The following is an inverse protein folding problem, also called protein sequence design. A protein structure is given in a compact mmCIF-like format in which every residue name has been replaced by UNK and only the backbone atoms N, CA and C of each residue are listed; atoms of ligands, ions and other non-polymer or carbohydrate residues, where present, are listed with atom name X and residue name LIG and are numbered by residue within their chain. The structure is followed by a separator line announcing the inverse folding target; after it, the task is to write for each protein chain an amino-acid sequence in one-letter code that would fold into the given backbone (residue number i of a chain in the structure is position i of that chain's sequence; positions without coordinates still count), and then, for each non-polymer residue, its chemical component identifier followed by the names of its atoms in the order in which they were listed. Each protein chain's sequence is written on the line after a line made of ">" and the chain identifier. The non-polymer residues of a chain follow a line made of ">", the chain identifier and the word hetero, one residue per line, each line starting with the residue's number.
data_IF_114094204554
#
_entry.id   IF_114094204554
#
_cell.length_a   1.000
_cell.length_b   1.000
_cell.length_c   1.000
_cell.angle_alpha   90.00
_cell.angle_beta   90.00
_cell.angle_gamma   90.00
#
_symmetry.space_group_name_H-M   'P 1'
#
loop_
_entity.id
_entity.type
_entity.pdbx_description
1 polymer ?
#
# COMPACT_ATOMS: atom_id res chain seq x y z
N UNK A 1 25.73 -3.12 -2.70
CA UNK A 1 24.68 -3.91 -3.01
C UNK A 1 24.88 -4.67 -4.10
N UNK A 2 25.57 -6.01 -4.12
CA UNK A 2 25.63 -6.89 -5.17
C UNK A 2 24.46 -7.10 -6.12
N UNK A 3 25.20 -7.29 -7.37
CA UNK A 3 24.62 -6.97 -8.87
C UNK A 3 23.55 -8.42 -9.18
N UNK A 4 22.87 -9.17 -7.89
CA UNK A 4 21.99 -10.20 -8.18
C UNK A 4 20.61 -9.80 -8.04
N UNK A 5 19.92 -8.43 -7.66
CA UNK A 5 18.56 -8.09 -8.08
C UNK A 5 18.42 -7.29 -9.06
N UNK A 6 19.47 -7.18 -10.47
CA UNK A 6 19.18 -6.38 -11.26
C UNK A 6 18.67 -6.83 -12.35
N UNK A 7 19.08 -8.03 -13.15
CA UNK A 7 18.26 -9.15 -13.83
C UNK A 7 16.88 -8.63 -14.13
N UNK A 8 16.44 -9.33 -12.55
CA UNK A 8 15.34 -9.67 -11.64
C UNK A 8 14.21 -8.84 -12.54
N UNK A 9 14.18 -7.73 -11.94
CA UNK A 9 13.45 -6.50 -11.71
C UNK A 9 12.71 -6.53 -13.44
N UNK A 10 14.33 -6.31 -14.64
CA UNK A 10 13.71 -6.14 -15.73
C UNK A 10 13.01 -6.98 -16.57
N UNK A 11 13.13 -8.29 -16.47
CA UNK A 11 11.99 -9.61 -16.70
C UNK A 11 11.06 -9.69 -16.54
N UNK A 12 10.89 -8.76 -15.20
CA UNK A 12 9.61 -9.10 -14.36
C UNK A 12 8.50 -7.69 -15.43
N UNK A 13 9.15 -6.72 -15.81
CA UNK A 13 9.05 -5.32 -15.89
C UNK A 13 8.44 -5.85 -17.97
N UNK A 14 9.58 -6.48 -17.94
CA UNK A 14 9.48 -7.19 -19.83
C UNK A 14 8.13 -8.06 -19.90
N UNK A 15 7.67 -8.83 -18.41
CA UNK A 15 7.14 -9.85 -18.47
C UNK A 15 5.32 -8.79 -18.83
N UNK A 16 5.48 -8.02 -17.67
CA UNK A 16 4.13 -6.81 -17.30
C UNK A 16 3.85 -6.18 -18.86
N UNK A 17 4.69 -6.03 -19.47
CA UNK A 17 4.84 -4.84 -20.92
C UNK A 17 4.18 -6.16 -22.16
N UNK A 18 4.90 -7.11 -21.65
CA UNK A 18 3.80 -8.41 -23.09
C UNK A 18 2.36 -8.34 -22.44
N UNK A 19 2.23 -8.56 -20.83
CA UNK A 19 1.25 -8.48 -20.65
C UNK A 19 -0.28 -7.38 -20.99
N UNK A 20 -0.90 -7.81 -21.78
CA UNK A 20 -1.99 -6.76 -21.80
C UNK A 20 -3.26 -6.82 -21.37
N UNK A 21 -3.49 -7.15 -20.38
CA UNK A 21 -4.11 -7.06 -19.13
C UNK A 21 -3.90 -7.07 -17.69
N UNK A 22 -2.73 -7.48 -17.61
CA UNK A 22 -2.02 -7.19 -16.09
C UNK A 22 -1.66 -5.92 -15.71
N UNK A 23 -2.02 -5.35 -15.08
CA UNK A 23 -1.13 -4.33 -14.44
C UNK A 23 -0.56 -4.48 -13.11
N UNK A 24 0.61 -3.74 -12.56
CA UNK A 24 1.02 -4.07 -11.02
C UNK A 24 0.89 -3.16 -10.20
N UNK A 25 0.92 -2.70 -8.65
CA UNK A 25 1.36 -1.34 -7.94
C UNK A 25 2.15 -2.22 -6.91
N UNK A 26 3.05 -2.36 -7.35
CA UNK A 26 4.63 -2.95 -6.15
C UNK A 26 4.65 -2.07 -5.62
N UNK A 27 5.04 -2.42 -4.41
CA UNK A 27 5.98 -1.74 -3.19
C UNK A 27 7.27 -1.44 -3.16
N UNK A 28 7.75 -0.45 -2.44
CA UNK A 28 8.99 0.02 -2.66
C UNK A 28 9.27 0.37 -1.46
N UNK A 29 9.94 0.42 -0.66
CA UNK A 29 10.52 0.72 0.93
C UNK A 29 10.98 2.22 1.15
N UNK A 30 10.75 3.48 1.96
CA UNK A 30 11.15 4.24 2.52
C UNK A 30 10.92 4.42 4.06
N UNK A 31 12.47 3.84 4.27
CA UNK A 31 12.39 3.66 6.16
C UNK A 31 12.65 4.81 6.59
N UNK A 32 12.46 6.25 6.43
CA UNK A 32 12.57 7.32 6.54
C UNK A 32 14.07 7.60 7.44
N UNK A 33 14.90 6.77 7.59
CA UNK A 33 16.10 6.58 8.34
C UNK A 33 17.24 7.69 7.73
N UNK A 34 17.26 8.41 6.77
CA UNK A 34 17.96 9.25 6.10
C UNK A 34 16.97 10.48 5.34
N UNK A 35 17.07 11.33 5.10
CA UNK A 35 16.94 12.60 4.54
C UNK A 35 17.20 12.13 2.59
N UNK A 36 18.23 11.46 2.33
CA UNK A 36 18.93 11.10 1.45
C UNK A 36 17.87 9.86 0.67
N UNK A 37 17.09 8.67 1.27
CA UNK A 37 16.55 8.12 0.94
C UNK A 37 15.94 8.50 -0.55
N UNK A 38 14.68 8.99 -0.67
CA UNK A 38 14.45 9.59 -2.22
C UNK A 38 15.35 9.38 -3.27
N UNK A 39 16.05 10.68 -2.72
CA UNK A 39 16.97 11.05 -4.10
C UNK A 39 17.78 9.46 -4.29
N UNK A 40 18.20 8.53 -3.40
CA UNK A 40 18.55 7.09 -3.71
C UNK A 40 18.16 6.34 -4.75
N UNK A 41 16.45 6.22 -4.09
CA UNK A 41 15.84 5.49 -4.37
C UNK A 41 15.47 5.80 -5.95
N UNK A 42 15.17 7.39 -6.31
CA UNK A 42 14.70 7.84 -7.16
C UNK A 42 16.26 7.70 -8.45
N UNK A 43 17.28 8.07 -7.81
CA UNK A 43 18.42 7.43 -8.77
C UNK A 43 18.50 5.89 -9.42
N UNK A 44 18.27 5.07 -8.25
CA UNK A 44 18.19 3.57 -8.59
C UNK A 44 16.98 3.46 -9.72
N UNK A 45 16.11 3.94 -9.28
CA UNK A 45 14.68 4.12 -10.29
C UNK A 45 15.00 4.18 -11.81
N UNK A 46 15.61 5.53 -11.97
CA UNK A 46 15.79 5.94 -13.35
C UNK A 46 17.27 5.00 -13.65
N UNK A 47 18.83 4.96 -13.10
CA UNK A 47 19.52 4.49 -13.64
C UNK A 47 19.11 2.62 -14.03
N UNK A 48 17.93 1.81 -13.52
CA UNK A 48 17.62 0.71 -13.26
C UNK A 48 16.69 0.73 -14.30
N UNK A 49 15.81 1.98 -15.30
CA UNK A 49 15.06 1.89 -15.97
C UNK A 49 13.84 1.48 -15.53
N UNK A 50 12.98 1.32 -14.14
CA UNK A 50 12.23 0.62 -13.60
C UNK A 50 10.68 1.40 -13.82
N UNK A 51 10.66 1.61 -14.93
CA UNK A 51 9.13 2.10 -15.69
C UNK A 51 8.36 1.68 -16.69
N UNK A 52 6.70 1.51 -16.54
CA UNK A 52 5.82 0.46 -17.35
C UNK A 52 4.75 1.51 -17.47
N UNK A 53 4.09 1.13 -18.55
CA UNK A 53 2.99 1.24 -18.54
C UNK A 53 2.06 0.59 -18.19
N UNK A 54 2.46 -0.63 -17.41
CA UNK A 54 1.36 -1.41 -16.51
C UNK A 54 1.76 -1.21 -15.24
N UNK A 55 3.11 -0.66 -14.91
CA UNK A 55 3.11 -0.32 -13.12
C UNK A 55 3.29 0.91 -12.48
N UNK A 56 2.95 1.15 -11.65
CA UNK A 56 2.85 2.09 -10.93
C UNK A 56 3.37 2.07 -9.33
N UNK A 57 3.69 2.27 -8.22
CA UNK A 57 4.40 2.26 -7.08
C UNK A 57 4.14 2.82 -6.21
N UNK A 58 3.74 2.14 -5.25
CA UNK A 58 3.21 2.60 -3.78
C UNK A 58 4.60 2.36 -3.16
N UNK A 59 4.65 3.59 -2.26
CA UNK A 59 5.87 3.65 -1.25
C UNK A 59 5.47 3.58 0.26
N UNK A 60 6.11 2.00 0.60
CA UNK A 60 6.19 1.75 1.92
C UNK A 60 6.97 2.12 2.93
N UNK A 61 6.48 3.02 4.06
CA UNK A 61 6.69 3.03 5.51
C UNK A 61 7.01 2.22 6.10
N UNK A 62 7.57 1.60 6.67
CA UNK A 62 7.72 0.20 7.82
C UNK A 62 7.09 1.26 9.35
N UNK A 63 6.75 0.80 9.95
CA UNK A 63 6.54 1.13 11.63
C UNK A 63 7.93 1.11 12.64
N UNK A 64 8.94 1.12 12.22
CA UNK A 64 10.00 0.75 13.01
C UNK A 64 10.64 2.19 13.49
N UNK A 65 10.24 2.60 14.35
CA UNK A 65 10.60 4.16 15.24
C UNK A 65 11.24 3.64 16.40
N UNK A 66 11.36 2.69 17.36
CA UNK A 66 11.95 2.14 18.21
C UNK A 66 12.93 1.47 18.04
N UNK A 67 13.24 0.62 16.58
CA UNK A 67 13.99 0.61 16.35
C UNK A 67 15.39 1.00 15.96
N UNK A 68 14.97 2.36 14.98
CA UNK A 68 15.72 3.38 15.09
C UNK A 68 16.38 3.96 16.19
N UNK A 69 15.23 4.29 17.22
CA UNK A 69 15.60 4.79 18.26
C UNK A 69 16.37 4.43 19.10
N UNK A 70 16.10 3.39 19.37
CA UNK A 70 16.52 2.38 20.15
C UNK A 70 18.57 2.28 19.63
N UNK A 71 18.87 2.15 18.45
CA UNK A 71 19.87 2.04 17.93
C UNK A 71 20.53 3.84 17.97
N UNK A 72 20.04 4.73 18.55
CA UNK A 72 20.30 6.43 18.78
C UNK A 72 20.42 6.80 17.13
N UNK A 73 19.67 6.31 15.89
CA UNK A 73 20.37 6.97 14.45
C UNK A 73 18.88 7.70 14.31
N UNK A 74 17.79 7.78 15.12
CA UNK A 74 16.49 8.93 15.21
C UNK A 74 16.70 9.59 16.86
N UNK A 75 16.18 10.60 16.99
CA UNK A 75 15.97 11.16 18.78
C UNK A 75 14.20 11.25 18.79
N UNK A 76 14.20 11.66 17.67
CA UNK A 76 12.51 12.01 17.80
C UNK A 76 11.61 11.37 16.52
N UNK A 77 10.24 11.17 17.11
CA UNK A 77 9.37 10.51 16.15
C UNK A 77 9.19 11.37 14.65
N UNK A 78 9.54 13.16 14.86
CA UNK A 78 9.85 13.89 14.03
C UNK A 78 10.77 13.98 13.03
N UNK A 79 12.03 13.19 12.75
CA UNK A 79 13.02 12.55 12.13
C UNK A 79 12.93 11.52 11.47
N UNK A 80 11.92 10.86 11.77
CA UNK A 80 11.15 9.75 10.82
C UNK A 80 9.74 10.68 9.83
N UNK A 81 9.28 11.44 10.32
CA UNK A 81 8.74 12.43 9.17
C UNK A 81 9.03 13.34 8.44
N UNK A 82 10.11 14.06 8.83
CA UNK A 82 11.02 14.97 8.10
C UNK A 82 11.63 14.12 6.91
N UNK A 83 12.29 13.21 7.14
CA UNK A 83 13.14 11.77 6.30
C UNK A 83 11.97 11.75 5.21
N UNK A 84 10.75 11.46 5.52
CA UNK A 84 9.87 10.85 4.18
C UNK A 84 9.45 11.93 3.82
N UNK A 85 9.00 13.42 4.33
CA UNK A 85 7.97 14.11 3.92
C UNK A 85 8.72 15.54 3.28
N UNK A 86 10.03 15.94 4.20
CA UNK A 86 10.67 17.01 3.40
C UNK A 86 11.04 16.96 1.65
N UNK A 87 11.92 16.13 1.67
CA UNK A 87 12.44 15.79 -0.17
C UNK A 87 11.07 15.74 -0.89
N UNK A 88 9.75 15.56 -0.20
CA UNK A 88 8.81 15.97 -1.21
C UNK A 88 8.44 16.59 -1.38
N UNK A 89 8.11 17.91 -0.24
CA UNK A 89 7.64 19.03 -0.24
C UNK A 89 8.74 19.88 -0.92
N UNK A 90 9.89 19.87 -1.28
CA UNK A 90 10.75 20.32 -1.51
C UNK A 90 10.83 20.28 -3.33
N UNK A 91 11.20 19.05 -3.61
CA UNK A 91 11.16 18.94 -4.99
C UNK A 91 9.05 19.52 -5.62
N UNK A 92 8.19 19.37 -4.80
CA UNK A 92 7.25 20.10 -5.31
C UNK A 92 6.83 21.32 -5.20
N UNK A 93 7.95 21.89 -4.40
CA UNK A 93 8.24 23.61 -5.00
C UNK A 93 9.24 23.94 -5.78
N UNK A 94 10.11 23.28 -5.69
CA UNK A 94 11.09 23.43 -6.80
C UNK A 94 11.44 21.60 -7.55
N UNK A 95 10.97 21.52 -8.69
CA UNK A 95 11.33 20.14 -9.51
C UNK A 95 12.84 20.35 -9.81
N UNK A 96 13.46 21.29 -10.09
CA UNK A 96 15.17 21.30 -9.80
C UNK A 96 15.92 21.34 -8.75
N UNK A 97 15.00 21.31 -8.03
CA UNK A 97 16.05 20.63 -6.25
C UNK A 97 16.22 18.91 -6.24
N UNK A 98 15.56 18.26 -7.04
CA UNK A 98 15.64 17.04 -6.96
C UNK A 98 15.07 16.38 -8.21
N UNK A 99 15.78 16.38 -9.85
CA UNK A 99 15.48 16.02 -10.78
C UNK A 99 14.92 15.10 -11.04
N UNK A 100 15.64 13.86 -10.66
CA UNK A 100 15.20 12.45 -10.74
C UNK A 100 14.18 12.17 -9.52
N UNK A 101 13.97 12.65 -8.88
CA UNK A 101 12.74 12.22 -8.11
C UNK A 101 11.46 12.73 -8.31
N UNK A 102 11.54 14.24 -8.81
CA UNK A 102 10.49 14.66 -9.39
C UNK A 102 10.41 13.70 -11.18
N UNK A 103 10.94 13.02 -11.72
CA UNK A 103 10.72 12.36 -13.06
C UNK A 103 10.19 11.15 -12.45
N UNK A 104 10.63 10.36 -10.85
CA UNK A 104 10.48 9.37 -10.36
C UNK A 104 8.86 9.27 -9.62
N UNK A 105 8.37 10.46 -9.15
CA UNK A 105 7.01 11.18 -8.89
C UNK A 105 6.19 10.62 -9.51
N UNK A 106 6.38 10.81 -10.97
CA UNK A 106 5.13 10.89 -11.72
C UNK A 106 4.78 9.19 -12.17
N UNK A 107 5.30 8.27 -11.64
CA UNK A 107 4.92 6.54 -11.60
C UNK A 107 4.55 6.48 -10.19
N UNK A 108 4.64 7.14 -9.09
CA UNK A 108 4.45 6.72 -7.69
C UNK A 108 3.09 7.47 -7.76
N UNK A 109 1.94 6.34 -7.22
CA UNK A 109 0.41 6.44 -7.09
C UNK A 109 0.04 6.64 -5.72
N UNK A 110 0.63 6.07 -4.65
CA UNK A 110 0.41 6.23 -3.23
C UNK A 110 1.46 5.84 -2.03
N UNK A 111 0.56 5.69 -1.25
CA UNK A 111 1.85 5.60 0.07
C UNK A 111 0.83 4.34 1.00
N UNK A 112 1.36 3.36 1.44
CA UNK A 112 1.64 2.22 1.86
C UNK A 112 2.11 2.43 3.48
N UNK A 113 1.63 1.86 4.86
CA UNK A 113 2.28 1.72 5.95
C UNK A 113 2.33 0.83 6.38
N UNK A 114 2.96 -0.24 7.11
CA UNK A 114 3.78 -1.62 6.72
C UNK A 114 4.34 -1.81 8.31
N UNK A 115 4.16 -3.23 8.55
CA UNK A 115 4.80 -3.81 10.01
C UNK A 115 4.33 -4.69 10.29
N UNK A 116 4.36 -5.59 11.31
CA UNK A 116 3.61 -6.99 12.40
C UNK A 116 2.74 -6.17 13.10
N UNK A 117 1.65 -5.99 12.67
CA UNK A 117 0.06 -5.64 13.44
C UNK A 117 0.03 -6.44 14.40
N UNK A 118 0.27 -7.53 14.88
CA UNK A 118 0.15 -8.39 16.20
C UNK A 118 1.04 -8.04 17.06
N UNK A 119 1.86 -7.24 17.41
CA UNK A 119 2.71 -6.20 18.15
C UNK A 119 1.40 -5.28 18.61
N UNK A 120 1.20 -5.28 20.07
CA UNK A 120 0.51 -4.27 21.14
C UNK A 120 1.10 -2.98 21.08
N UNK A 121 -0.03 -2.35 20.97
CA UNK A 121 0.43 -0.30 21.27
C UNK A 121 0.28 -0.54 22.49
N UNK A 122 1.68 -0.79 23.24
CA UNK A 122 1.78 -0.02 24.82
C UNK A 122 1.33 1.61 24.86
N UNK A 123 1.55 2.45 24.11
CA UNK A 123 0.58 3.75 23.86
C UNK A 123 -0.33 4.11 23.49
N UNK A 124 -1.17 4.88 24.08
CA UNK A 124 -2.49 5.58 23.50
C UNK A 124 -2.47 6.52 22.95
N UNK A 125 -3.19 6.07 21.80
CA UNK A 125 -2.68 7.87 21.16
C UNK A 125 -4.22 8.64 21.86
N UNK A 126 -4.14 9.75 22.34
CA UNK A 126 -4.49 11.09 22.93
C UNK A 126 -4.05 12.16 22.72
N UNK A 127 -5.12 13.32 23.48
CA UNK A 127 -4.98 14.23 23.73
C UNK A 127 -3.26 14.84 24.46
N UNK A 128 -3.11 13.72 25.33
CA UNK A 128 -1.56 13.90 25.67
C UNK A 128 -0.54 13.41 24.80
N UNK A 129 -0.98 12.38 23.85
CA UNK A 129 0.62 11.78 23.59
C UNK A 129 1.41 13.15 22.92
N UNK A 130 2.43 12.84 23.15
CA UNK A 130 3.41 14.22 22.65
C UNK A 130 3.69 14.08 21.14
N UNK A 131 3.44 15.04 20.58
CA UNK A 131 3.62 15.43 19.56
C UNK A 131 4.67 15.07 18.57
N UNK A 132 5.06 14.77 17.35
CA UNK A 132 6.59 14.09 16.83
C UNK A 132 7.46 14.71 17.36
N UNK A 133 8.00 16.37 16.86
CA UNK A 133 9.14 16.87 17.32
C UNK A 133 9.32 16.49 18.83
N UNK A 134 8.51 16.21 20.13
CA UNK A 134 9.09 16.00 21.26
C UNK A 134 8.64 14.22 21.40
N UNK A 135 8.65 13.56 20.42
CA UNK A 135 8.01 11.86 21.10
C UNK A 135 9.60 11.46 21.22
N UNK A 136 9.93 11.33 22.12
CA UNK A 136 11.52 10.78 22.46
C UNK A 136 11.10 9.29 23.36
N UNK A 137 9.90 8.63 23.26
CA UNK A 137 9.53 7.28 23.77
C UNK A 137 10.23 6.33 23.09
N UNK A 138 10.98 5.38 24.36
CA UNK A 138 11.38 3.97 23.57
C UNK A 138 10.81 3.07 23.52
N UNK A 139 9.00 3.32 23.94
CA UNK A 139 8.19 2.79 23.01
C UNK A 139 7.28 3.33 21.77
N UNK A 140 7.40 1.97 20.51
CA UNK A 140 6.91 2.51 19.11
C UNK A 140 5.83 3.28 18.73
N UNK A 141 5.38 4.59 18.67
CA UNK A 141 3.99 5.22 18.56
C UNK A 141 3.12 4.02 17.83
N UNK A 142 1.79 4.23 18.55
CA UNK A 142 0.84 3.05 18.07
C UNK A 142 0.61 3.59 16.55
N UNK A 143 0.05 2.39 16.05
CA UNK A 143 -0.50 2.13 14.96
C UNK A 143 -1.37 3.86 14.26
N UNK A 144 -2.42 3.88 15.28
CA UNK A 144 -2.75 5.48 15.09
C UNK A 144 -2.25 6.31 14.71
N UNK A 145 -0.93 6.31 15.44
CA UNK A 145 -0.30 8.03 15.50
C UNK A 145 0.54 7.85 14.45
N UNK A 146 1.06 6.82 13.45
CA UNK A 146 1.40 6.79 12.30
C UNK A 146 0.75 6.86 11.57
N UNK A 147 -0.83 6.16 11.14
CA UNK A 147 -1.50 6.59 10.18
C UNK A 147 -1.97 8.36 10.36
N UNK A 148 -2.16 9.04 10.93
CA UNK A 148 -2.47 9.89 11.61
C UNK A 148 -1.10 11.02 11.18
N UNK A 149 -0.19 10.86 11.21
CA UNK A 149 1.01 12.14 10.44
C UNK A 149 1.40 11.38 9.23
N UNK A 150 0.85 10.28 8.92
CA UNK A 150 0.82 10.21 7.41
C UNK A 150 -0.33 10.57 7.09
N UNK A 151 -1.17 10.66 6.85
CA UNK A 151 -2.64 11.36 6.60
C UNK A 151 -2.38 12.73 6.33
N UNK A 152 -2.20 13.42 8.07
CA UNK A 152 -1.84 14.78 7.82
C UNK A 152 -0.63 15.16 7.08
N UNK A 153 0.37 14.66 6.79
CA UNK A 153 1.39 15.05 5.77
C UNK A 153 0.88 14.97 3.97
N UNK A 154 0.46 13.77 3.87
CA UNK A 154 0.24 13.41 2.70
C UNK A 154 -0.96 14.01 2.32
N UNK A 155 -1.99 14.88 2.78
CA UNK A 155 -2.89 15.98 2.50
C UNK A 155 -2.51 16.95 2.25
N UNK A 156 -1.73 17.47 3.07
CA UNK A 156 -1.29 18.97 2.84
C UNK A 156 -0.62 18.48 1.77
N UNK A 157 0.56 17.46 1.43
CA UNK A 157 1.48 17.76 0.08
C UNK A 157 0.67 17.50 -0.89
N UNK A 158 -0.30 16.90 -0.79
CA UNK A 158 -1.50 16.71 -2.23
C UNK A 158 -1.88 17.78 -2.64
N UNK A 159 -2.42 18.76 -1.63
CA UNK A 159 -3.29 20.15 -2.07
C UNK A 159 -1.79 21.01 -2.01
N UNK A 160 -0.94 21.01 -1.89
CA UNK A 160 0.20 21.67 -2.86
C UNK A 160 0.66 21.31 -4.05
N UNK A 161 0.60 19.63 -4.28
CA UNK A 161 0.88 18.79 -5.60
C UNK A 161 -0.34 19.74 -6.63
N UNK A 162 -1.86 19.19 -6.26
CA UNK A 162 -2.42 19.76 -7.13
C UNK A 162 -2.87 20.86 -7.48
N UNK A 163 -2.76 22.03 -6.42
CA UNK A 163 -2.61 23.30 -6.75
C UNK A 163 -1.03 23.44 -8.10
N UNK A 164 -0.10 23.02 -7.97
CA UNK A 164 0.54 22.98 -9.21
C UNK A 164 0.58 22.57 -10.03
N UNK A 165 -0.85 21.32 -10.01
CA UNK A 165 -1.17 20.52 -11.40
C UNK A 165 0.27 19.50 -11.70
N UNK A 166 0.52 18.65 -10.63
CA UNK A 166 1.20 17.54 -10.37
C UNK A 166 0.58 16.31 -9.81
N UNK A 167 0.79 15.61 -10.01
CA UNK A 167 0.23 13.88 -9.55
C UNK A 167 0.02 14.12 -8.20
N UNK A 168 -0.67 13.20 -7.52
CA UNK A 168 -1.47 13.33 -6.20
C UNK A 168 -1.05 11.51 -5.47
N UNK A 169 -1.16 11.26 -4.67
CA UNK A 169 -0.76 9.56 -3.36
C UNK A 169 -2.03 10.12 -2.89
N UNK A 170 -2.49 8.62 -3.08
CA UNK A 170 -3.57 7.84 -2.53
C UNK A 170 -2.71 7.31 -1.06
N UNK A 171 -3.52 7.74 -0.04
CA UNK A 171 -3.10 6.72 0.99
C UNK A 171 -4.04 5.14 1.50
N UNK A 172 -3.04 4.10 1.33
CA UNK A 172 -3.56 2.75 1.25
C UNK A 172 -2.90 2.25 2.04
N UNK A 173 -2.90 2.21 3.88
CA UNK A 173 -2.07 1.43 4.46
C UNK A 173 -2.48 -0.38 4.50
N UNK A 174 -1.55 -0.99 5.28
CA UNK A 174 -2.10 -2.54 5.77
C UNK A 174 -2.51 -2.52 6.89
N UNK A 175 -3.96 -2.86 7.11
CA UNK A 175 -4.64 -2.67 8.36
C UNK A 175 -5.63 -3.76 8.12
N UNK A 176 -5.42 -3.99 9.61
CA UNK A 176 -6.69 -4.92 10.13
C UNK A 176 -6.17 -6.80 9.64
N UNK A 177 -5.07 -7.05 9.29
CA UNK A 177 -4.33 -8.34 9.25
C UNK A 177 -4.71 -8.62 10.06
N UNK A 178 -3.88 -8.64 11.28
CA UNK A 178 -4.04 -8.40 12.81
C UNK A 178 -3.88 -7.65 13.54
N UNK A 179 -3.52 -7.12 15.30
CA UNK A 179 -3.41 -6.36 15.86
C UNK A 179 -5.02 -6.13 16.39
N UNK A 180 -5.16 -4.93 16.89
CA UNK A 180 -6.73 -4.07 17.47
C UNK A 180 -7.39 -3.63 16.35
N UNK A 181 -8.76 -3.94 16.49
CA UNK A 181 -9.53 -3.02 15.77
C UNK A 181 -10.03 -1.88 15.70
N UNK A 182 -9.42 -1.09 16.70
CA UNK A 182 -9.05 0.67 16.43
C UNK A 182 -8.16 0.69 14.98
N UNK A 183 -6.77 -0.20 15.13
CA UNK A 183 -6.22 0.14 13.16
C UNK A 183 -7.51 0.15 12.34
N UNK A 184 -8.65 -0.85 11.99
CA UNK A 184 -9.58 -0.64 11.09
C UNK A 184 -10.50 1.02 11.24
N UNK A 185 -10.81 1.00 12.69
CA UNK A 185 -11.33 2.86 13.03
C UNK A 185 -10.97 3.80 12.06
N UNK A 186 -9.47 3.75 12.79
CA UNK A 186 -8.72 5.01 12.30
C UNK A 186 -8.27 4.87 11.01
N UNK A 187 -7.93 4.05 9.74
CA UNK A 187 -8.16 3.94 8.31
C UNK A 187 -9.32 3.94 7.44
N UNK A 188 -10.44 3.98 8.67
CA UNK A 188 -11.76 3.88 7.89
C UNK A 188 -12.12 5.78 8.11
N UNK A 189 -11.35 6.45 9.07
CA UNK A 189 -11.59 7.65 8.78
C UNK A 189 -10.17 8.66 7.84
N UNK A 190 -9.42 7.77 7.88
CA UNK A 190 -8.11 8.62 7.07
C UNK A 190 -7.59 7.80 6.01
N UNK A 191 -7.52 6.74 5.57
CA UNK A 191 -7.73 6.28 4.14
C UNK A 191 -8.66 6.67 3.39
N UNK A 192 -7.73 6.46 2.18
CA UNK A 192 -8.80 5.98 1.13
C UNK A 192 -9.17 4.42 0.73
N UNK A 193 -8.15 3.62 1.06
CA UNK A 193 -8.08 2.13 1.14
C UNK A 193 -7.22 1.47 1.99
N UNK A 194 -7.47 0.26 2.43
CA UNK A 194 -6.54 -0.51 2.90
C UNK A 194 -6.50 -2.52 2.69
N UNK A 195 -5.46 -2.88 2.36
CA UNK A 195 -4.68 -4.07 2.62
C UNK A 195 -4.99 -4.71 3.88
N UNK A 196 -5.60 -5.80 3.67
CA UNK A 196 -5.78 -7.48 4.47
C UNK A 196 -7.23 -7.23 5.26
N UNK A 197 -7.83 -6.31 5.99
CA UNK A 197 -9.23 -6.11 6.59
C UNK A 197 -9.56 -7.61 7.01
N UNK A 198 -9.31 -8.08 7.60
CA UNK A 198 -9.28 -9.58 7.96
C UNK A 198 -9.91 -9.22 9.09
N UNK A 199 -9.77 -8.47 9.95
CA UNK A 199 -10.54 -8.35 11.66
C UNK A 199 -11.51 -7.94 11.19
N UNK A 200 -12.43 -7.00 10.12
CA UNK A 200 -13.55 -6.38 9.68
C UNK A 200 -14.97 -7.56 9.78
N UNK A 201 -14.20 -8.71 10.01
CA UNK A 201 -14.93 -10.16 9.70
C UNK A 201 -15.71 -10.25 11.55
N UNK A 202 -14.84 -9.44 12.39
CA UNK A 202 -15.45 -9.36 14.00
C UNK A 202 -15.78 -8.43 14.40
N UNK A 203 -16.15 -7.44 13.84
CA UNK A 203 -16.41 -6.10 14.07
C UNK A 203 -17.98 -5.43 12.73
N UNK A 204 -19.00 -6.07 13.17
CA UNK A 204 -20.11 -6.20 12.19
C UNK A 204 -20.11 -4.53 12.16
N UNK A 205 -20.52 -3.53 12.99
CA UNK A 205 -20.68 -2.14 12.67
C UNK A 205 -19.54 -1.77 11.80
N UNK A 206 -18.52 -1.89 12.17
CA UNK A 206 -17.12 -1.12 11.35
C UNK A 206 -17.73 -2.06 10.15
N UNK A 207 -17.57 -3.10 9.94
CA UNK A 207 -17.79 -3.78 8.34
C UNK A 207 -18.48 -3.20 7.36
N UNK A 208 -20.26 -2.71 8.35
CA UNK A 208 -21.33 -2.42 8.12
C UNK A 208 -20.90 -1.02 7.28
N UNK A 209 -20.01 -0.21 7.77
CA UNK A 209 -19.54 1.44 7.23
C UNK A 209 -18.66 0.98 6.45
N UNK A 210 -17.81 0.42 6.15
CA UNK A 210 -16.52 -0.12 5.30
C UNK A 210 -17.77 -0.31 4.01
N UNK A 211 -18.83 -0.88 4.04
CA UNK A 211 -19.77 -0.52 3.15
C UNK A 211 -20.69 -0.12 2.41
N UNK A 212 -21.09 0.65 3.44
CA UNK A 212 -21.74 2.08 3.47
C UNK A 212 -21.01 2.98 2.08
N UNK A 213 -19.95 3.10 3.05
CA UNK A 213 -18.67 3.88 2.30
C UNK A 213 -18.56 3.53 1.20
N UNK A 214 -17.78 2.43 1.31
CA UNK A 214 -17.43 1.87 -0.20
C UNK A 214 -16.37 2.07 -0.24
N UNK A 215 -15.60 1.79 1.29
CA UNK A 215 -13.93 1.76 1.20
C UNK A 215 -13.17 0.65 0.79
N UNK A 216 -12.46 0.68 -0.24
CA UNK A 216 -11.47 -0.41 -0.81
C UNK A 216 -10.87 -1.11 0.42
N UNK A 217 -10.72 -2.85 0.01
CA UNK A 217 -10.12 -3.62 0.98
C UNK A 217 -9.24 -4.73 -0.40
N UNK A 218 -8.36 -4.66 -0.63
CA UNK A 218 -7.39 -5.43 -1.12
C UNK A 218 -6.80 -6.81 -0.55
N UNK A 219 -6.99 -7.82 -0.57
CA UNK A 219 -7.54 -9.20 0.18
C UNK A 219 -5.99 -9.96 -0.71
N UNK A 220 -5.90 -10.71 0.22
CA UNK A 220 -4.58 -11.28 -0.33
C UNK A 220 -4.66 -12.80 0.38
N UNK A 221 -5.47 -13.81 0.02
CA UNK A 221 -6.06 -15.08 0.86
C UNK A 221 -4.86 -16.17 0.82
N UNK A 222 -3.94 -16.18 -0.14
CA UNK A 222 -2.83 -17.26 0.26
C UNK A 222 -1.73 -17.04 0.94
N UNK A 223 -1.28 -15.29 1.40
CA UNK A 223 -1.05 -15.04 2.38
C UNK A 223 -1.41 -15.19 3.22
N UNK A 224 -2.82 -14.92 3.70
CA UNK A 224 -3.63 -14.69 5.33
C UNK A 224 -3.62 -16.28 5.37
N UNK A 225 -3.82 -17.07 4.40
CA UNK A 225 -3.81 -18.78 4.78
C UNK A 225 -2.36 -19.50 5.26
N UNK A 226 -1.14 -18.94 4.62
CA UNK A 226 0.09 -19.09 5.32
C UNK A 226 0.38 -18.16 6.95
N UNK A 227 -0.25 -17.26 7.31
CA UNK A 227 0.22 -16.53 8.23
C UNK A 227 -0.58 -16.44 9.49
N UNK A 228 -1.94 -16.40 9.27
CA UNK A 228 -3.20 -15.89 9.77
C UNK A 228 -4.14 -16.67 10.08
N UNK A 229 -4.70 -17.07 8.74
CA UNK A 229 -5.97 -18.12 9.02
C UNK A 229 -6.12 -19.01 7.85
N UNK A 230 -6.89 -19.96 7.83
CA UNK A 230 -7.02 -21.17 7.24
C UNK A 230 -7.98 -20.10 5.80
N UNK A 231 -7.49 -21.14 4.80
CA UNK A 231 -8.25 -20.28 3.69
C UNK A 231 -10.05 -20.60 3.41
N UNK A 232 -10.35 -21.66 3.54
CA UNK A 232 -11.64 -21.44 4.17
C UNK A 232 -12.71 -20.90 4.86
N UNK A 233 -11.80 -20.17 6.21
CA UNK A 233 -12.28 -19.08 7.10
C UNK A 233 -11.78 -17.53 6.76
N UNK A 234 -11.30 -17.77 5.59
CA UNK A 234 -11.20 -15.82 5.42
C UNK A 234 -12.26 -15.20 4.23
N UNK A 235 -12.21 -14.26 5.17
CA UNK A 235 -13.74 -13.58 4.98
C UNK A 235 -13.85 -12.66 3.69
N UNK A 236 -13.45 -13.05 2.55
CA UNK A 236 -13.24 -12.11 1.39
C UNK A 236 -14.58 -12.83 0.66
N UNK A 237 -14.64 -14.03 0.80
CA UNK A 237 -16.24 -14.63 -0.08
C UNK A 237 -17.40 -13.99 0.47
N UNK A 238 -17.25 -13.86 1.69
CA UNK A 238 -18.55 -13.32 2.77
C UNK A 238 -18.40 -12.01 2.53
N UNK A 239 -17.40 -10.95 2.59
CA UNK A 239 -17.18 -9.66 2.10
C UNK A 239 -18.20 -9.76 0.82
N UNK A 240 -17.88 -10.00 -0.54
CA UNK A 240 -18.20 -9.71 -1.55
C UNK A 240 -19.50 -10.31 -2.04
N UNK A 241 -19.66 -11.22 -1.18
CA UNK A 241 -21.20 -11.55 -1.03
C UNK A 241 -22.23 -10.55 -0.47
N UNK A 242 -21.89 -9.80 0.15
CA UNK A 242 -22.31 -8.53 1.09
C UNK A 242 -21.74 -7.43 0.68
N UNK A 243 -21.52 -7.13 -0.79
CA UNK A 243 -21.15 -6.04 -1.46
C UNK A 243 -20.26 -5.22 -1.07
N UNK A 244 -19.33 -5.80 -0.24
CA UNK A 244 -18.38 -4.86 0.27
C UNK A 244 -17.65 -4.70 -1.06
N UNK A 245 -16.32 -2.86 -1.09
CA UNK A 245 -15.68 -3.04 -2.19
C UNK A 245 -14.62 -3.83 -1.71
N UNK A 246 -14.41 -5.20 -1.97
CA UNK A 246 -12.88 -6.10 -2.26
C UNK A 246 -12.56 -6.23 -3.78
N UNK A 247 -11.30 -6.51 -3.63
CA UNK A 247 -10.33 -6.97 -4.56
C UNK A 247 -9.15 -8.26 -4.07
N UNK A 248 -8.95 -9.01 -4.79
CA UNK A 248 -7.95 -10.28 -4.50
C UNK A 248 -6.35 -9.14 -4.83
N UNK A 249 -5.52 -9.53 -4.50
CA UNK A 249 -4.22 -9.26 -4.36
C UNK A 249 -3.25 -10.32 -3.54
N UNK A 250 -1.80 -10.66 -3.68
CA UNK A 250 -1.01 -11.49 -4.38
C UNK A 250 0.02 -10.91 -2.71
N UNK A 251 -0.02 -9.68 -2.37
CA UNK A 251 0.92 -9.91 -1.23
C UNK A 251 2.21 -10.25 -1.49
N UNK A 252 2.97 -11.07 -1.12
CA UNK A 252 4.40 -11.59 -1.40
C UNK A 252 4.42 -12.84 -2.29
N UNK A 253 3.74 -12.34 -3.85
CA UNK A 253 4.27 -13.57 -4.55
C UNK A 253 5.50 -14.77 -4.56
N UNK A 254 6.44 -14.27 -4.10
CA UNK A 254 7.74 -14.75 -3.62
C UNK A 254 7.78 -16.03 -2.68
N UNK A 255 6.98 -15.46 -2.15
CA UNK A 255 7.02 -16.30 -0.29
C UNK A 255 5.76 -17.19 -0.83
N UNK A 256 4.75 -17.13 -1.24
CA UNK A 256 3.45 -17.42 -1.34
C UNK A 256 2.69 -18.50 -2.55
N UNK A 257 3.58 -18.07 -3.68
CA UNK A 257 3.22 -18.18 -5.05
C UNK A 257 4.15 -19.94 -5.33
N UNK A 258 3.25 -19.84 -6.29
CA UNK A 258 4.21 -21.71 -6.86
C UNK A 258 4.02 -21.29 -8.58
N UNK A 259 3.21 -20.74 -9.12
CA UNK A 259 3.21 -20.33 -10.83
C UNK A 259 3.88 -18.98 -10.78
N UNK A 260 3.88 -19.48 -12.36
CA UNK A 260 4.22 -17.95 -13.37
C UNK A 260 3.33 -16.64 -13.37
N UNK A 261 2.69 -17.05 -12.62
CA UNK A 261 1.12 -15.69 -12.92
C UNK A 261 0.52 -15.72 -11.18
N UNK A 262 0.85 -15.19 -10.60
CA UNK A 262 0.87 -15.40 -9.20
C UNK A 262 -0.56 -14.79 -8.57
N UNK A 263 -0.88 -13.92 -9.53
CA UNK A 263 -2.52 -13.58 -9.05
C UNK A 263 -3.64 -14.13 -9.74
N UNK A 264 -3.12 -14.74 -11.23
CA UNK A 264 -4.24 -15.90 -11.74
C UNK A 264 -4.28 -16.98 -11.10
N UNK A 265 -3.15 -17.28 -10.36
CA UNK A 265 -3.52 -18.49 -9.08
C UNK A 265 -4.22 -18.04 -7.95
N UNK A 266 -4.33 -16.51 -7.43
CA UNK A 266 -5.11 -16.47 -6.50
C UNK A 266 -6.85 -16.40 -7.17
N UNK A 267 -6.74 -15.96 -8.40
CA UNK A 267 -7.85 -16.57 -8.54
C UNK A 267 -8.78 -17.15 -9.29
N UNK A 268 -7.33 -18.48 -9.52
CA UNK A 268 -8.05 -19.66 -9.72
C UNK A 268 -8.33 -20.98 -8.59
N UNK A 269 -7.39 -20.99 -7.48
CA UNK A 269 -8.11 -21.25 -6.46
C UNK A 269 -9.17 -20.59 -5.63
N UNK A 270 -9.54 -19.09 -5.53
CA UNK A 270 -10.56 -18.36 -5.26
C UNK A 270 -12.00 -19.18 -5.57
N UNK A 271 -11.75 -19.29 -6.99
CA UNK A 271 -13.01 -20.11 -7.45
C UNK A 271 -13.13 -21.13 -7.58
N UNK A 272 -12.12 -22.01 -7.38
CA UNK A 272 -12.56 -23.09 -7.06
C UNK A 272 -12.77 -23.69 -5.92
N UNK A 273 -12.52 -22.92 -4.94
CA UNK A 273 -12.36 -23.12 -3.21
C UNK A 273 -14.27 -22.21 -3.22
N UNK A 274 -13.83 -21.59 -3.19
CA UNK A 274 -15.36 -20.57 -3.46
C UNK A 274 -16.92 -21.21 -4.34
N UNK A 275 -16.60 -21.17 -5.22
CA UNK A 275 -17.53 -21.76 -6.55
C UNK A 275 -17.93 -20.21 -7.26
N UNK A 276 -16.81 -19.22 -7.17
CA UNK A 276 -17.23 -17.91 -7.66
C UNK A 276 -17.14 -18.57 -9.76
N UNK A 277 -17.80 -17.51 -9.57
CA UNK A 277 -18.57 -18.05 -11.01
C UNK A 277 -17.39 -16.63 -11.81
N UNK A 278 -17.88 -16.32 -13.58
CA UNK A 278 -16.73 -15.49 -14.23
C UNK A 278 -17.26 -14.18 -13.87
N UNK A 279 -18.81 -14.01 -13.31
CA UNK A 279 -19.52 -12.59 -13.09
C UNK A 279 -18.37 -12.22 -11.68
N UNK A 280 -18.88 -13.06 -10.38
CA UNK A 280 -17.71 -13.14 -9.45
C UNK A 280 -16.51 -12.07 -9.62
N UNK A 281 -15.59 -13.13 -10.57
CA UNK A 281 -14.22 -12.87 -10.92
C UNK A 281 -13.82 -11.35 -11.43
N UNK A 282 -15.19 -11.14 -12.32
CA UNK A 282 -14.76 -9.99 -13.08
C UNK A 282 -15.08 -8.52 -12.02
N UNK A 283 -16.20 -8.90 -11.33
CA UNK A 283 -16.35 -7.93 -10.44
C UNK A 283 -15.10 -7.80 -9.28
N UNK A 284 -15.00 -8.95 -8.98
CA UNK A 284 -13.27 -9.12 -8.17
C UNK A 284 -12.35 -7.89 -9.07
N UNK A 285 -11.75 -8.31 -10.19
CA UNK A 285 -11.19 -7.72 -11.06
C UNK A 285 -11.86 -6.15 -11.56
N UNK A 286 -12.48 -5.72 -11.77
CA UNK A 286 -13.49 -4.37 -11.86
C UNK A 286 -12.89 -3.21 -10.72
N UNK A 287 -12.94 -4.25 -9.84
CA UNK A 287 -12.78 -3.31 -8.04
C UNK A 287 -11.69 -3.08 -7.72
N UNK A 288 -9.98 -4.22 -8.76
CA UNK A 288 -9.15 -4.10 -8.74
C UNK A 288 -8.86 -2.61 -9.13
N UNK A 289 -9.43 -2.40 -10.44
CA UNK A 289 -9.06 -1.37 -11.08
C UNK A 289 -9.23 0.22 -10.94
N UNK A 290 -10.30 -0.15 -10.09
CA UNK A 290 -11.04 1.14 -9.39
C UNK A 290 -10.38 1.42 -8.27
N UNK A 291 -9.71 0.83 -7.54
CA UNK A 291 -9.21 0.70 -6.19
C UNK A 291 -7.85 1.27 -6.99
N UNK A 292 -6.93 1.48 -7.74
CA UNK A 292 -5.71 1.17 -7.64
C UNK A 292 -5.52 3.15 -8.22
N UNK A 293 -4.39 3.53 -8.68
CA UNK A 293 -3.90 4.86 -8.59
C UNK A 293 -3.68 5.18 -10.09
N UNK A 294 -3.89 3.99 -11.23
CA UNK A 294 -4.02 4.28 -12.27
C UNK A 294 -4.59 5.74 -13.04
N UNK A 295 -4.14 6.60 -13.94
CA UNK A 295 -5.20 7.51 -14.60
C UNK A 295 -6.15 7.14 -15.07
N UNK A 296 -7.04 8.13 -14.43
CA UNK A 296 -8.83 7.80 -15.15
C UNK A 296 -8.93 7.11 -16.61
N UNK A 297 -7.86 7.68 -17.33
CA UNK A 297 -8.14 7.32 -18.91
C UNK A 297 -7.44 6.13 -18.87
N UNK A 298 -6.20 5.59 -18.62
CA UNK A 298 -5.85 3.94 -18.48
C UNK A 298 -6.78 3.17 -17.75
N UNK A 299 -7.71 3.63 -16.71
CA UNK A 299 -9.00 3.37 -15.79
C UNK A 299 -10.38 3.42 -16.89
N UNK A 300 -9.92 3.99 -17.53
CA UNK A 300 -11.38 4.08 -18.14
C UNK A 300 -11.37 3.16 -19.41
N UNK A 301 -10.28 3.05 -20.75
CA UNK A 301 -10.30 2.23 -21.35
C UNK A 301 -10.21 0.61 -20.64
N UNK A 302 -9.69 0.86 -19.72
CA UNK A 302 -10.18 -0.61 -19.22
C UNK A 302 -11.35 -1.13 -18.26
N UNK A 303 -12.03 -0.25 -18.10
CA UNK A 303 -13.78 -0.04 -17.71
C UNK A 303 -14.20 -0.38 -18.61
N UNK A 304 -14.03 -0.30 -20.13
CA UNK A 304 -14.46 -0.40 -21.41
C UNK A 304 -14.05 -2.44 -21.95
N UNK A 305 -13.35 -2.95 -21.07
CA UNK A 305 -12.85 -3.79 -21.48
C UNK A 305 -12.64 -4.77 -19.75
N UNK A 306 -13.67 -5.37 -19.45
CA UNK A 306 -13.96 -6.11 -17.85
C UNK A 306 -12.88 -7.42 -17.71
N UNK A 307 -11.92 -7.24 -18.23
CA UNK A 307 -10.71 -8.25 -17.77
C UNK A 307 -9.50 -7.54 -17.66
N UNK A 308 -9.35 -6.22 -17.11
CA UNK A 308 -8.33 -5.84 -16.87
C UNK A 308 -8.13 -5.91 -15.12
N UNK A 309 -6.81 -6.64 -15.05
CA UNK A 309 -6.80 -6.82 -13.29
C UNK A 309 -5.34 -6.04 -12.81
N UNK A 310 -5.22 -5.72 -11.42
CA UNK A 310 -4.63 -5.06 -11.00
C UNK A 310 -3.99 -5.41 -9.65
N UNK A 311 -2.42 -6.55 -10.16
CA UNK A 311 -2.00 -7.12 -9.22
C UNK A 311 -1.38 -5.91 -8.07
N UNK A 312 -1.89 -6.07 -6.68
CA UNK A 312 -1.10 -5.53 -5.48
C UNK A 312 -0.32 -6.17 -4.58
N UNK A 313 0.90 -5.97 -4.68
CA UNK A 313 2.38 -6.80 -4.32
C UNK A 313 3.34 -5.88 -3.52
N UNK A 314 3.49 -6.22 -2.44
CA UNK A 314 5.34 -6.44 -1.92
C UNK A 314 6.21 -7.21 -2.65
N UNK A 315 7.37 -6.11 -2.96
CA UNK A 315 8.33 -6.47 -3.41
C UNK A 315 9.89 -6.82 -2.74
#
# INVERSE_FOLDING_TARGET
>A
LPLFPFLKYQEVFYDFSESKYQNAEPRLSIYGRSINEWDNLAKWAIDCKVYSDNIRWLIQVPRLFDVYHAKGSMKYFQDIITNVFQPLFEVTVNPKSHPELHAFLQYVTGFDSVDDESKSDKVVFNASTPTPDVYDLNENPPYSYYIFYMFANISQLNQLRSHRGLNTFSFRPHCGEAGNINHLVTCFLLAESINHGLLLRKAPVLQYLYFIAQIGIAMSPLSNNSLFLDYHRNPLNDFLARGLFVSLSTDDPLQFHFTKEPLIEEYSIAAQVWKFTSTDMCELARNSVLMSGFSPLVSYYDNNYYLCKIIHFLI
#
